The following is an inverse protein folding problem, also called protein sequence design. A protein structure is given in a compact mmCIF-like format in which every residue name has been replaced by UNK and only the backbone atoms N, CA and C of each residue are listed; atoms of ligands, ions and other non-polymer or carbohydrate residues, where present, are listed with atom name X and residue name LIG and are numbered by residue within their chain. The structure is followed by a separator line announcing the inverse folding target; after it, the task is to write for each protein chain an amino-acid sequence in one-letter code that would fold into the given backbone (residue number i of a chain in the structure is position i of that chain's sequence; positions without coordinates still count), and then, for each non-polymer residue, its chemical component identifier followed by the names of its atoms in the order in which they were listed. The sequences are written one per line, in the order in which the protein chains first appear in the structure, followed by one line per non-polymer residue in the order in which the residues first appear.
data_IF_944193662112
#
_entry.id   IF_944193662112
#
_cell.length_a   1.000
_cell.length_b   1.000
_cell.length_c   1.000
_cell.angle_alpha   90.00
_cell.angle_beta   90.00
_cell.angle_gamma   90.00
#
_symmetry.space_group_name_H-M   'P 1'
#
loop_
_entity.id
_entity.type
_entity.pdbx_description
1 polymer ?
#
# COMPACT_ATOMS: atom_id res chain seq x y z
N UNK A 1 -10.55 -14.16 -6.34
CA UNK A 1 -11.13 -13.03 -7.10
C UNK A 1 -11.33 -13.69 -8.85
N UNK A 2 -11.79 -13.13 -9.40
CA UNK A 2 -11.94 -13.29 -11.25
C UNK A 2 -11.34 -12.08 -11.41
N UNK A 3 -10.18 -12.47 -12.58
CA UNK A 3 -9.42 -11.12 -12.69
C UNK A 3 -10.30 -10.21 -13.15
N UNK A 4 -10.07 -9.03 -12.90
CA UNK A 4 -10.58 -8.09 -13.82
C UNK A 4 -10.07 -7.31 -15.36
N UNK A 5 -10.76 -7.81 -16.21
CA UNK A 5 -10.37 -7.69 -17.51
C UNK A 5 -10.24 -6.12 -18.17
N UNK A 6 -11.70 -5.30 -17.36
CA UNK A 6 -12.08 -4.17 -18.33
C UNK A 6 -11.41 -2.91 -17.05
N UNK A 7 -10.58 -2.61 -17.59
CA UNK A 7 -9.54 -0.98 -16.75
C UNK A 7 -10.67 -0.02 -17.58
N UNK A 8 -11.20 0.96 -16.16
CA UNK A 8 -12.25 1.85 -16.73
C UNK A 8 -11.76 3.04 -17.20
N UNK A 9 -11.96 3.90 -18.10
CA UNK A 9 -11.89 5.24 -18.69
C UNK A 9 -11.88 6.53 -17.60
N UNK A 10 -10.58 6.76 -18.09
CA UNK A 10 -10.11 7.68 -17.11
C UNK A 10 -10.63 9.18 -17.77
N UNK A 11 -11.12 10.27 -17.02
CA UNK A 11 -10.81 11.55 -17.89
C UNK A 11 -9.89 11.83 -18.61
N UNK A 12 -9.78 12.55 -19.83
CA UNK A 12 -8.58 12.72 -20.40
C UNK A 12 -7.66 14.12 -19.22
N UNK A 13 -6.85 13.78 -18.80
CA UNK A 13 -6.01 14.17 -17.78
C UNK A 13 -5.15 15.17 -19.63
N UNK A 14 -4.99 16.60 -19.38
CA UNK A 14 -4.59 17.17 -20.30
C UNK A 14 -3.30 17.34 -20.52
N UNK A 15 -2.09 18.04 -20.81
CA UNK A 15 -0.93 17.53 -21.50
C UNK A 15 -0.11 16.94 -20.32
N UNK A 16 -0.64 17.65 -18.63
CA UNK A 16 0.59 17.44 -17.68
C UNK A 16 0.10 16.24 -16.36
N UNK A 17 1.16 15.28 -16.41
CA UNK A 17 0.87 14.16 -15.33
C UNK A 17 0.82 14.98 -14.30
N UNK A 18 -0.08 14.58 -13.39
CA UNK A 18 -0.36 15.37 -11.60
C UNK A 18 0.92 15.20 -11.34
N UNK A 19 0.95 15.79 -10.10
CA UNK A 19 2.27 15.79 -9.03
C UNK A 19 2.61 14.24 -8.40
N UNK A 20 1.07 14.61 -8.04
CA UNK A 20 0.84 12.79 -7.33
C UNK A 20 -0.84 12.22 -7.49
N UNK A 21 -0.91 10.79 -7.26
CA UNK A 21 -1.50 9.67 -7.66
C UNK A 21 -2.08 9.19 -6.83
N UNK A 22 -3.22 9.15 -6.50
CA UNK A 22 -3.96 7.58 -5.97
C UNK A 22 -3.85 6.69 -6.93
N UNK A 23 -3.08 5.38 -6.63
CA UNK A 23 -2.71 4.03 -7.79
C UNK A 23 -3.59 3.08 -7.44
N UNK A 24 -4.39 2.36 -7.77
CA UNK A 24 -4.83 1.39 -7.50
C UNK A 24 -3.49 0.62 -7.05
N UNK A 25 -4.22 -0.66 -6.04
CA UNK A 25 -3.38 -1.77 -5.69
C UNK A 25 -3.39 -3.20 -6.12
N UNK A 26 -4.25 -3.00 -7.25
CA UNK A 26 -4.01 -3.92 -8.08
C UNK A 26 -3.98 -3.41 -9.90
N UNK A 27 -3.77 -3.59 -10.90
CA UNK A 27 -3.51 -3.67 -11.97
C UNK A 27 -4.63 -4.81 -13.03
N UNK A 28 -4.74 -4.11 -13.99
CA UNK A 28 -6.00 -4.60 -15.01
C UNK A 28 -5.41 -5.26 -15.94
N UNK A 29 -5.77 -6.50 -16.20
CA UNK A 29 -5.12 -7.51 -17.35
C UNK A 29 -5.98 -7.04 -18.32
N UNK A 30 -5.05 -5.91 -19.23
CA UNK A 30 -5.96 -5.48 -20.28
C UNK A 30 -4.58 -4.90 -21.30
N UNK A 31 -5.22 -5.14 -22.71
CA UNK A 31 -3.98 -4.54 -24.04
C UNK A 31 -4.22 -2.87 -24.40
N UNK A 32 -4.78 -2.02 -23.88
CA UNK A 32 -4.90 -0.84 -22.92
C UNK A 32 -3.67 -0.26 -22.81
N UNK A 33 -3.07 0.71 -24.11
CA UNK A 33 -1.93 0.98 -23.82
C UNK A 33 -2.25 2.70 -23.96
N UNK A 34 -1.06 3.84 -22.72
CA UNK A 34 -0.99 4.66 -22.89
C UNK A 34 0.41 4.88 -23.52
N UNK A 35 0.34 5.39 -24.63
CA UNK A 35 2.02 5.05 -25.45
C UNK A 35 2.93 6.60 -24.77
N UNK A 36 2.71 7.35 -24.04
CA UNK A 36 3.62 8.04 -23.17
C UNK A 36 4.41 7.32 -21.49
N UNK A 37 3.46 6.28 -21.53
CA UNK A 37 4.06 5.46 -20.29
C UNK A 37 4.24 4.07 -20.56
N UNK A 38 4.38 3.22 -21.78
CA UNK A 38 4.37 2.09 -21.97
C UNK A 38 5.79 1.81 -21.91
N UNK A 39 6.21 0.87 -21.18
CA UNK A 39 7.37 0.13 -20.84
C UNK A 39 7.10 -1.23 -21.42
N UNK A 40 8.27 -2.30 -22.18
CA UNK A 40 8.31 -3.13 -22.33
C UNK A 40 9.44 -4.00 -21.57
N UNK A 41 8.80 -5.20 -21.33
CA UNK A 41 10.25 -6.35 -20.79
C UNK A 41 10.01 -7.25 -20.89
N UNK A 42 10.41 -8.97 -20.57
CA UNK A 42 10.05 -9.74 -20.81
C UNK A 42 10.15 -10.65 -19.02
N UNK A 43 9.61 -11.67 -19.19
CA UNK A 43 9.37 -12.57 -18.13
C UNK A 43 10.09 -13.40 -17.51
N UNK A 44 10.63 -13.91 -16.32
CA UNK A 44 11.95 -14.98 -16.00
C UNK A 44 11.94 -15.93 -17.07
N UNK A 45 10.40 -16.39 -17.94
CA UNK A 45 10.37 -17.50 -18.82
C UNK A 45 10.63 -16.63 -20.58
N UNK A 46 10.93 -15.66 -20.65
CA UNK A 46 10.64 -14.64 -21.92
C UNK A 46 9.82 -14.70 -22.58
N UNK A 47 8.88 -14.85 -22.11
CA UNK A 47 7.56 -14.15 -22.89
C UNK A 47 7.38 -12.68 -22.45
N UNK A 48 7.08 -12.12 -23.85
CA UNK A 48 7.23 -10.60 -23.42
C UNK A 48 5.73 -10.14 -22.45
N UNK A 49 5.92 -8.93 -21.49
CA UNK A 49 5.17 -7.70 -20.84
C UNK A 49 5.27 -6.60 -21.13
N UNK A 50 4.25 -6.19 -21.19
CA UNK A 50 3.91 -4.64 -21.36
C UNK A 50 3.21 -4.12 -20.24
N UNK A 51 3.58 -2.84 -19.71
CA UNK A 51 2.91 -1.85 -18.58
C UNK A 51 2.44 -0.80 -19.32
N UNK A 52 1.40 0.03 -18.63
CA UNK A 52 1.48 1.43 -19.13
C UNK A 52 0.41 1.51 -18.02
N UNK A 53 0.59 3.34 -17.75
CA UNK A 53 0.44 4.24 -16.32
C UNK A 53 -0.70 5.05 -17.11
N UNK A 54 -2.29 4.73 -16.39
CA UNK A 54 -3.11 5.78 -16.87
C UNK A 54 -3.53 6.49 -15.40
N UNK A 55 -2.51 7.82 -15.67
CA UNK A 55 -2.89 8.96 -14.46
C UNK A 55 -3.71 9.92 -14.62
N UNK A 56 -4.36 9.67 -13.23
CA UNK A 56 -5.96 10.60 -13.42
C UNK A 56 -5.54 11.62 -12.14
N UNK A 57 -6.00 12.73 -12.16
CA UNK A 57 -5.58 13.80 -11.53
C UNK A 57 -6.59 13.51 -9.79
N UNK A 58 -6.21 13.19 -8.37
CA UNK A 58 -6.63 13.51 -7.05
C UNK A 58 -8.06 13.68 -7.13
N UNK A 59 -9.26 13.44 -6.52
CA UNK A 59 -9.32 12.48 -5.93
C UNK A 59 -9.41 11.00 -6.74
N UNK A 60 -9.32 10.90 -8.33
CA UNK A 60 -9.50 10.27 -8.76
C UNK A 60 -8.50 9.10 -8.88
N UNK A 61 -8.76 8.03 -9.07
CA UNK A 61 -7.94 6.91 -8.88
C UNK A 61 -7.47 6.27 -10.37
N UNK A 62 -6.07 6.40 -10.38
CA UNK A 62 -5.00 5.72 -11.68
C UNK A 62 -4.76 4.38 -11.03
N UNK A 63 -4.81 3.90 -12.34
CA UNK A 63 -4.69 2.41 -12.34
C UNK A 63 -3.08 2.36 -13.50
N UNK A 64 -2.82 0.84 -13.79
CA UNK A 64 -1.31 0.01 -14.21
C UNK A 64 -2.59 -1.11 -15.23
N UNK A 65 -2.30 -0.98 -16.36
CA UNK A 65 -2.63 -1.82 -17.26
C UNK A 65 -1.37 -2.54 -17.55
N UNK A 66 -1.45 -4.39 -17.49
CA UNK A 66 -0.68 -5.39 -17.72
C UNK A 66 -0.86 -6.18 -18.49
N UNK A 67 -0.33 -6.04 -19.63
CA UNK A 67 -0.23 -6.79 -20.95
C UNK A 67 0.60 -8.30 -21.39
N UNK A 68 0.38 -9.33 -21.73
CA UNK A 68 1.41 -10.16 -21.83
C UNK A 68 1.06 -10.64 -23.36
N UNK A 69 1.66 -10.13 -24.21
CA UNK A 69 1.45 -10.49 -25.72
C UNK A 69 1.16 -12.23 -26.04
N UNK A 70 0.45 -12.99 -26.44
CA UNK A 70 0.95 -14.40 -26.49
C UNK A 70 0.27 -15.15 -25.69
N UNK A 71 -0.03 -14.86 -24.50
CA UNK A 71 -0.85 -15.50 -23.35
C UNK A 71 -1.77 -15.01 -23.06
N UNK A 72 -2.74 -16.19 -22.84
CA UNK A 72 -4.46 -16.02 -22.11
C UNK A 72 -4.34 -14.86 -20.75
N UNK A 73 -5.21 -14.22 -21.02
CA UNK A 73 -5.37 -13.43 -19.87
C UNK A 73 -5.68 -14.43 -18.74
N UNK A 74 -6.62 -15.50 -18.75
CA UNK A 74 -6.95 -16.77 -17.66
C UNK A 74 -6.09 -17.14 -17.05
N UNK A 75 -4.67 -16.90 -17.33
CA UNK A 75 -3.68 -17.55 -17.13
C UNK A 75 -2.78 -16.87 -16.02
N UNK A 76 -3.20 -15.69 -15.56
CA UNK A 76 -2.53 -15.11 -14.41
C UNK A 76 -3.74 -15.45 -13.44
N UNK A 77 -2.59 -15.56 -12.64
CA UNK A 77 -3.46 -16.15 -11.00
C UNK A 77 -4.00 -15.38 -10.47
N UNK A 78 -3.81 -13.89 -10.30
CA UNK A 78 -4.61 -12.84 -10.05
C UNK A 78 -3.96 -11.60 -11.32
N UNK A 79 -5.28 -10.38 -10.56
CA UNK A 79 -4.77 -9.09 -11.32
C UNK A 79 -2.97 -8.48 -10.60
N UNK A 80 -2.51 -8.31 -11.24
CA UNK A 80 -1.05 -7.86 -10.53
C UNK A 80 -0.99 -6.85 -9.78
N UNK A 81 -0.40 -7.54 -8.85
CA UNK A 81 -0.37 -6.12 -7.66
C UNK A 81 0.58 -5.30 -7.61
N UNK A 82 0.22 -3.95 -7.14
CA UNK A 82 1.41 -3.09 -6.88
C UNK A 82 1.47 -2.92 -5.50
N UNK A 83 2.85 -3.86 -4.97
CA UNK A 83 3.34 -4.12 -3.73
C UNK A 83 4.32 -2.36 -3.75
N UNK A 84 4.72 -1.86 -3.35
CA UNK A 84 5.33 -0.63 -3.29
C UNK A 84 5.35 0.77 -4.54
N UNK A 85 5.51 1.78 -3.87
CA UNK A 85 5.55 2.85 -5.10
C UNK A 85 6.21 3.95 -4.23
N UNK A 86 7.67 4.81 -4.86
CA UNK A 86 7.92 6.05 -4.44
C UNK A 86 8.57 6.63 -5.32
N UNK A 87 8.33 7.84 -5.77
CA UNK A 87 8.41 8.74 -6.61
C UNK A 87 7.58 8.08 -8.25
N UNK A 88 8.88 8.29 -9.08
CA UNK A 88 8.42 7.81 -9.98
C UNK A 88 8.49 6.16 -10.83
N UNK A 89 9.08 5.42 -8.98
CA UNK A 89 9.17 4.03 -9.29
C UNK A 89 8.03 3.13 -8.49
N UNK A 90 7.94 2.10 -9.62
CA UNK A 90 6.65 1.23 -9.20
C UNK A 90 7.15 -0.30 -9.07
N UNK A 91 7.00 -0.68 -8.00
CA UNK A 91 7.23 -2.68 -7.69
C UNK A 91 5.66 -2.90 -8.01
N UNK A 92 6.13 -3.60 -8.99
CA UNK A 92 4.84 -4.66 -9.73
C UNK A 92 5.10 -5.75 -9.47
N UNK A 93 3.58 -7.03 -9.57
CA UNK A 93 3.80 -8.18 -8.95
C UNK A 93 3.07 -8.70 -9.71
N UNK A 94 4.02 -10.00 -10.34
CA UNK A 94 2.99 -10.38 -11.96
C UNK A 94 3.44 -12.27 -11.59
N UNK A 95 1.91 -12.81 -11.67
CA UNK A 95 1.73 -14.06 -10.98
C UNK A 95 0.95 -14.83 -12.38
N UNK A 96 1.71 -15.89 -12.58
CA UNK A 96 0.77 -17.14 -13.55
C UNK A 96 0.64 -18.42 -13.20
N UNK A 97 -0.45 -19.04 -13.39
CA UNK A 97 -0.92 -20.04 -12.70
C UNK A 97 -0.52 -21.45 -12.35
N UNK A 98 0.52 -21.51 -13.49
CA UNK A 98 1.58 -22.69 -13.65
C UNK A 98 2.83 -22.50 -13.19
N UNK A 99 3.06 -21.20 -11.90
CA UNK A 99 4.10 -21.45 -11.31
C UNK A 99 4.27 -21.17 -10.02
N UNK A 100 5.43 -21.47 -9.22
CA UNK A 100 5.62 -21.32 -7.95
C UNK A 100 5.62 -19.87 -7.31
N UNK A 101 6.43 -19.47 -8.51
CA UNK A 101 7.00 -18.24 -8.10
C UNK A 101 6.24 -16.85 -9.15
N UNK A 102 6.05 -15.59 -8.55
CA UNK A 102 6.10 -14.40 -9.44
C UNK A 102 7.20 -13.17 -9.95
N UNK A 103 6.65 -12.96 -11.06
CA UNK A 103 8.08 -12.07 -11.06
C UNK A 103 7.73 -10.54 -10.48
N UNK A 104 8.60 -10.04 -10.44
CA UNK A 104 8.93 -8.65 -9.89
C UNK A 104 9.32 -8.33 -10.42
N UNK A 105 8.64 -6.70 -10.86
CA UNK A 105 8.97 -6.00 -12.04
C UNK A 105 9.21 -4.32 -10.93
N UNK A 106 10.58 -3.81 -11.54
CA UNK A 106 10.70 -2.24 -11.45
C UNK A 106 9.98 -1.75 -12.77
N UNK A 107 8.81 -0.86 -12.81
CA UNK A 107 8.22 0.05 -13.51
C UNK A 107 8.51 1.21 -13.29
N UNK A 108 9.42 2.01 -14.05
CA UNK A 108 9.27 3.18 -13.90
C UNK A 108 8.40 4.22 -15.17
N UNK A 109 7.28 4.72 -14.24
CA UNK A 109 6.16 5.55 -14.62
C UNK A 109 6.68 7.28 -14.90
N UNK A 110 7.33 7.13 -15.99
CA UNK A 110 8.39 8.70 -16.82
C UNK A 110 7.80 9.08 -18.07
N UNK A 111 7.05 10.10 -18.00
CA UNK A 111 6.46 10.58 -19.42
C UNK A 111 7.55 10.66 -20.68
N UNK A 112 9.25 10.72 -19.75
CA UNK A 112 10.22 10.88 -20.70
C UNK A 112 11.00 9.09 -21.18
N UNK A 113 11.01 8.52 -20.39
CA UNK A 113 11.63 7.36 -20.51
C UNK A 113 11.17 6.13 -19.57
N UNK A 114 9.65 5.77 -19.98
CA UNK A 114 9.17 4.61 -19.44
C UNK A 114 9.79 3.49 -19.58
N UNK A 115 10.64 2.59 -18.18
CA UNK A 115 10.82 1.42 -18.36
C UNK A 115 10.32 0.58 -17.37
N UNK A 116 11.08 -0.68 -17.65
CA UNK A 116 10.30 -2.12 -16.81
C UNK A 116 11.41 -3.28 -17.03
N UNK A 117 11.80 -3.22 -15.72
CA UNK A 117 13.30 -3.96 -15.34
C UNK A 117 12.72 -5.03 -14.85
N UNK A 118 12.80 -6.36 -15.02
CA UNK A 118 12.60 -7.34 -14.07
C UNK A 118 13.60 -7.61 -13.33
N UNK A 119 13.60 -7.90 -11.75
CA UNK A 119 14.20 -8.22 -10.82
C UNK A 119 14.27 -9.62 -10.74
N UNK A 120 15.43 -10.04 -10.75
CA UNK A 120 16.21 -11.20 -10.19
C UNK A 120 15.52 -11.31 -8.72
N UNK A 121 14.89 -13.21 -8.70
CA UNK A 121 14.90 -13.58 -7.05
C UNK A 121 16.00 -13.69 -6.42
N UNK A 122 15.87 -13.58 -5.37
CA UNK A 122 17.02 -13.41 -3.96
C UNK A 122 17.27 -14.81 -3.67
N UNK A 123 18.46 -15.04 -3.77
CA UNK A 123 19.14 -16.41 -3.83
C UNK A 123 19.61 -16.53 -2.05
N UNK A 124 19.11 -17.38 -1.92
CA UNK A 124 18.13 -18.60 -1.76
C UNK A 124 16.85 -18.34 -1.75
N UNK A 125 16.00 -19.02 -2.38
CA UNK A 125 14.68 -18.74 -2.91
C UNK A 125 13.72 -18.42 -1.24
N UNK A 126 13.54 -17.46 -1.28
CA UNK A 126 12.29 -17.12 0.00
C UNK A 126 11.42 -18.00 -0.33
N UNK A 127 10.78 -18.63 0.80
CA UNK A 127 9.56 -19.43 0.56
C UNK A 127 8.15 -18.12 -0.07
N UNK A 128 7.67 -19.52 -0.69
CA UNK A 128 6.77 -18.71 -2.17
C UNK A 128 5.32 -18.02 -1.88
N UNK A 129 5.67 -17.03 -0.23
CA UNK A 129 4.27 -16.34 0.31
C UNK A 129 5.66 -15.32 1.00
N UNK A 130 4.52 -14.02 0.54
CA UNK A 130 4.64 -13.38 0.56
C UNK A 130 5.76 -11.72 0.33
N UNK A 131 5.63 -11.47 -0.92
CA UNK A 131 6.88 -10.18 -1.17
C UNK A 131 6.23 -8.78 -0.95
N UNK A 132 5.07 -8.89 0.23
CA UNK A 132 4.26 -7.84 0.72
C UNK A 132 5.16 -7.05 1.85
N UNK A 133 6.31 -8.24 2.16
CA UNK A 133 7.53 -7.58 2.57
C UNK A 133 8.83 -6.68 1.94
N UNK A 134 8.82 -5.56 0.34
CA UNK A 134 9.41 -5.48 -0.12
C UNK A 134 9.17 -4.14 -0.02
N UNK A 135 10.25 -2.66 -0.05
CA UNK A 135 10.40 -1.86 -0.64
C UNK A 135 11.01 -1.33 -1.38
N UNK A 136 11.28 -0.09 -2.21
CA UNK A 136 11.98 0.34 -2.93
C UNK A 136 13.04 1.61 -1.52
N UNK A 137 14.01 1.94 -2.46
CA UNK A 137 14.83 3.16 -1.71
C UNK A 137 15.41 3.74 -2.67
N UNK A 138 15.37 4.89 -2.97
CA UNK A 138 16.70 5.67 -3.66
C UNK A 138 18.02 5.79 -3.73
N UNK A 139 18.67 5.63 -4.12
CA UNK A 139 20.55 5.27 -4.02
C UNK A 139 20.81 6.42 -4.03
N UNK A 140 20.39 8.20 -4.20
CA UNK A 140 21.12 9.21 -4.55
C UNK A 140 20.07 9.97 -5.46
N UNK A 141 21.10 10.99 -6.91
CA UNK A 141 20.28 11.53 -7.38
C UNK A 141 20.79 11.29 -8.85
N UNK A 142 20.94 10.15 -9.04
CA UNK A 142 20.91 9.44 -10.21
C UNK A 142 19.76 8.06 -10.27
N UNK A 143 19.44 7.53 -11.48
CA UNK A 143 18.64 6.67 -11.68
C UNK A 143 18.74 5.32 -10.59
N UNK A 144 19.41 5.29 -10.03
CA UNK A 144 19.71 4.39 -9.09
C UNK A 144 19.24 3.76 -7.94
N UNK A 145 18.58 2.97 -7.76
CA UNK A 145 17.53 2.41 -6.82
C UNK A 145 18.15 0.75 -6.15
N UNK A 146 17.28 0.57 -4.87
CA UNK A 146 17.47 -0.57 -3.98
C UNK A 146 16.09 -0.81 -3.81
N UNK A 147 16.02 -2.65 -3.90
CA UNK A 147 14.96 -2.93 -3.93
C UNK A 147 15.51 -3.72 -2.75
N UNK A 148 14.59 -4.15 -1.19
CA UNK A 148 14.60 -4.00 -0.02
C UNK A 148 13.33 -5.29 0.51
N UNK A 149 13.80 -6.06 0.88
CA UNK A 149 12.99 -7.30 1.56
C UNK A 149 13.18 -7.94 2.67
N UNK A 150 12.46 -7.81 3.79
CA UNK A 150 12.85 -8.19 5.09
C UNK A 150 11.91 -9.76 5.54
N UNK A 151 12.14 -10.78 5.85
CA UNK A 151 11.75 -12.06 6.20
C UNK A 151 12.25 -11.88 7.69
N UNK A 152 11.30 -13.01 8.59
CA UNK A 152 11.63 -13.40 9.41
C UNK A 152 11.64 -14.77 9.32
N UNK A 153 13.43 -14.74 10.13
CA UNK A 153 14.19 -16.30 9.77
C UNK A 153 13.31 -16.93 11.20
N UNK A 154 12.75 -17.73 10.80
CA UNK A 154 12.18 -18.92 12.20
C UNK A 154 13.12 -20.16 13.03
N UNK A 155 13.94 -20.36 12.13
CA UNK A 155 14.96 -21.23 12.50
C UNK A 155 16.25 -20.42 13.60
N UNK A 156 16.43 -18.96 13.28
CA UNK A 156 17.47 -17.98 14.28
C UNK A 156 17.16 -17.35 14.56
N UNK A 157 15.85 -17.13 14.84
CA UNK A 157 15.20 -15.77 15.64
C UNK A 157 15.15 -14.32 15.03
N UNK A 158 16.27 -14.09 13.80
CA UNK A 158 17.26 -13.00 13.18
C UNK A 158 15.95 -12.75 11.93
N UNK A 159 16.47 -11.43 11.31
CA UNK A 159 15.59 -10.82 10.36
C UNK A 159 16.61 -11.19 8.67
N UNK A 160 16.15 -11.71 8.11
CA UNK A 160 16.32 -11.61 6.91
C UNK A 160 16.36 -10.73 5.41
N UNK A 161 17.30 -9.31 6.16
CA UNK A 161 17.31 -8.51 4.86
C UNK A 161 18.00 -9.17 3.57
N UNK A 162 17.35 -8.79 2.74
CA UNK A 162 18.08 -8.71 1.20
C UNK A 162 17.91 -7.82 0.91
N UNK A 163 18.81 -7.38 -0.19
CA UNK A 163 18.76 -5.80 -0.44
C UNK A 163 19.26 -6.22 -2.14
N UNK A 164 18.74 -5.36 -3.24
CA UNK A 164 18.94 -5.73 -4.44
C UNK A 164 19.33 -4.89 -5.04
N UNK A 165 20.90 -4.19 -5.48
CA UNK A 165 21.21 -2.49 -6.00
C UNK A 165 20.76 -2.82 -7.83
N UNK A 166 20.40 -1.97 -7.87
CA UNK A 166 19.88 -1.89 -9.82
C UNK A 166 21.40 -1.53 -10.41
N UNK A 167 22.82 -1.14 -9.83
CA UNK A 167 23.65 -1.06 -10.24
C UNK A 167 24.85 -1.72 -10.49
N UNK A 168 24.35 -2.56 -9.84
CA UNK A 168 25.48 -4.17 -9.87
C UNK A 168 24.52 -5.36 -10.03
N UNK A 169 23.18 -5.18 -10.33
CA UNK A 169 22.39 -6.48 -10.68
C UNK A 169 22.23 -7.67 -9.43
N UNK A 170 22.77 -7.54 -8.32
CA UNK A 170 23.27 -8.16 -7.51
C UNK A 170 22.48 -8.02 -6.59
N UNK A 171 21.81 -9.08 -5.48
CA UNK A 171 21.06 -9.01 -4.01
C UNK A 171 22.31 -9.60 -3.29
N UNK A 172 22.04 -8.56 -1.98
CA UNK A 172 23.01 -8.68 -1.01
C UNK A 172 21.76 -9.47 0.28
N UNK A 173 22.34 -10.18 1.64
CA UNK A 173 21.74 -10.88 2.48
C UNK A 173 21.89 -10.35 3.64
N UNK A 174 22.21 -10.23 4.61
CA UNK A 174 22.23 -9.78 6.00
C UNK A 174 21.28 -10.58 6.82
N UNK A 175 21.66 -11.25 7.62
CA UNK A 175 20.88 -11.89 9.01
C UNK A 175 21.12 -10.63 10.08
N UNK A 176 20.11 -10.21 10.66
CA UNK A 176 19.84 -8.87 11.65
C UNK A 176 19.05 -9.25 12.92
N UNK A 177 19.57 -9.23 14.00
CA UNK A 177 18.47 -9.50 15.13
C UNK A 177 18.35 -8.31 15.35
N UNK A 178 16.77 -8.56 15.99
CA UNK A 178 15.94 -6.91 16.51
C UNK A 178 16.63 -6.46 17.80
N UNK A 179 16.95 -5.66 17.48
CA UNK A 179 17.95 -4.28 18.96
C UNK A 179 16.78 -4.31 19.78
N UNK A 180 17.54 -4.53 21.04
CA UNK A 180 16.73 -4.54 22.47
C UNK A 180 15.91 -2.86 22.96
N UNK A 181 14.25 -3.34 22.69
CA UNK A 181 13.85 -2.25 22.98
C UNK A 181 13.04 -2.43 24.51
N UNK A 182 12.92 -1.55 25.36
CA UNK A 182 12.31 -1.42 26.41
C UNK A 182 10.70 -2.05 26.24
N UNK A 183 10.22 -1.38 25.21
CA UNK A 183 8.70 -1.59 24.86
C UNK A 183 8.60 -3.42 24.59
N UNK A 184 9.77 -4.52 24.44
CA UNK A 184 9.77 -5.54 23.92
C UNK A 184 10.35 -6.45 24.89
N UNK A 185 9.29 -6.79 26.08
CA UNK A 185 10.30 -7.46 27.09
C UNK A 185 10.48 -9.00 26.86
N UNK A 186 9.97 -9.52 25.77
CA UNK A 186 10.69 -10.52 25.17
C UNK A 186 10.41 -10.44 23.65
N UNK A 187 11.17 -10.61 22.51
CA UNK A 187 11.14 -10.32 21.82
C UNK A 187 11.30 -11.76 20.63
N UNK A 188 10.84 -12.83 21.43
CA UNK A 188 11.03 -14.16 20.79
C UNK A 188 9.55 -14.30 20.86
N UNK A 189 9.00 -13.67 21.83
CA UNK A 189 7.00 -14.10 21.84
C UNK A 189 6.79 -12.73 20.49
N UNK A 190 7.43 -12.11 19.80
CA UNK A 190 7.55 -10.91 18.98
C UNK A 190 6.95 -12.17 17.75
N UNK A 191 6.00 -12.06 17.52
CA UNK A 191 5.55 -12.73 15.73
C UNK A 191 4.42 -11.42 15.26
N UNK A 192 5.28 -10.92 14.00
CA UNK A 192 5.05 -9.51 13.18
C UNK A 192 5.09 -10.69 11.94
N UNK A 193 3.94 -9.84 11.47
CA UNK A 193 3.42 -10.34 10.28
C UNK A 193 3.02 -8.91 8.82
N UNK A 194 4.24 -8.34 8.73
CA UNK A 194 3.93 -6.96 8.04
C UNK A 194 3.45 -7.08 6.87
N UNK A 195 2.43 -6.41 6.32
CA UNK A 195 1.74 -6.43 5.80
C UNK A 195 1.72 -4.95 4.65
N UNK A 196 2.50 -4.82 5.15
CA UNK A 196 2.65 -2.89 4.05
C UNK A 196 4.29 -2.91 4.47
N UNK A 197 5.06 -2.08 3.37
CA UNK A 197 6.33 -1.37 3.75
C UNK A 197 6.14 0.10 3.43
N UNK A 198 6.52 1.32 4.46
CA UNK A 198 6.29 2.72 4.29
C UNK A 198 8.03 3.41 4.03
N UNK A 199 7.68 4.53 3.29
CA UNK A 199 9.22 5.02 3.26
C UNK A 199 9.27 5.85 4.08
N UNK A 200 10.33 6.35 4.85
CA UNK A 200 10.91 7.16 5.58
C UNK A 200 11.97 8.02 5.04
N UNK A 201 12.67 9.00 5.40
CA UNK A 201 13.68 9.83 5.29
C UNK A 201 14.73 9.12 4.90
N UNK A 202 15.32 9.79 3.91
CA UNK A 202 16.66 8.70 3.33
C UNK A 202 16.43 7.37 2.96
N UNK A 203 17.15 6.46 3.30
CA UNK A 203 17.05 4.69 3.32
C UNK A 203 16.42 4.21 4.07
N UNK A 204 15.50 4.98 5.37
CA UNK A 204 14.96 4.22 6.40
C UNK A 204 13.39 3.75 5.45
N UNK A 205 13.15 2.26 5.78
CA UNK A 205 12.28 1.52 5.08
C UNK A 205 11.11 0.90 6.52
N UNK A 206 10.20 0.98 7.21
CA UNK A 206 9.14 0.53 8.15
C UNK A 206 8.68 -0.76 7.32
N UNK A 207 8.51 -1.92 7.96
CA UNK A 207 7.80 -2.79 7.60
C UNK A 207 6.64 -2.76 9.15
N UNK A 208 5.92 -3.10 8.61
CA UNK A 208 4.49 -2.85 9.40
C UNK A 208 3.61 -3.76 9.26
N UNK A 209 2.85 -4.33 10.84
CA UNK A 209 1.86 -4.59 11.18
C UNK A 209 1.16 -4.13 11.58
N UNK A 210 0.10 -3.80 11.16
CA UNK A 210 -0.82 -2.71 11.70
C UNK A 210 -1.26 -2.84 12.96
N UNK A 211 -1.41 -4.19 13.98
CA UNK A 211 -1.60 -4.07 15.03
C UNK A 211 -0.69 -4.28 16.06
N UNK A 212 0.42 -4.75 15.51
CA UNK A 212 1.53 -4.95 16.06
C UNK A 212 2.42 -3.62 16.70
N UNK A 213 2.76 -3.92 15.14
CA UNK A 213 4.12 -2.66 15.44
C UNK A 213 4.65 -2.13 14.14
N UNK A 214 5.67 -1.76 14.17
CA UNK A 214 7.05 -1.57 13.15
C UNK A 214 8.28 -1.79 13.07
N UNK A 215 8.91 -2.67 12.10
CA UNK A 215 10.41 -2.75 12.34
C UNK A 215 10.89 -1.86 11.58
N UNK A 216 11.75 -0.94 11.86
CA UNK A 216 12.86 0.28 11.20
C UNK A 216 13.86 -0.32 11.16
N UNK A 217 14.33 -0.30 9.73
CA UNK A 217 15.89 -0.36 9.00
C UNK A 217 16.30 0.78 8.10
N UNK A 218 17.08 1.17 8.18
CA UNK A 218 18.22 1.69 7.49
C UNK A 218 18.87 0.92 6.58
N UNK A 219 18.29 0.54 5.07
CA UNK A 219 18.92 -0.52 4.50
C UNK A 219 20.08 -0.48 3.61
N UNK A 220 20.49 0.79 3.70
CA UNK A 220 22.05 1.26 2.85
C UNK A 220 23.18 1.65 3.88
N UNK A 221 22.89 1.17 5.43
CA UNK A 221 23.62 1.90 6.11
C UNK A 221 24.62 0.20 6.03
N UNK A 222 26.09 0.58 6.17
CA UNK A 222 26.96 -0.35 6.32
C UNK A 222 26.69 -1.15 7.63
N UNK A 223 26.06 -1.07 8.49
CA UNK A 223 25.55 -1.98 10.06
C UNK A 223 24.43 -1.43 9.88
N UNK A 224 23.65 -1.91 8.93
CA UNK A 224 21.86 -2.16 9.55
C UNK A 224 21.63 -3.05 10.58
N UNK A 225 20.52 -1.50 11.58
CA UNK A 225 19.54 -2.28 12.85
C UNK A 225 18.60 -2.56 12.57
N UNK A 226 18.26 -3.19 13.15
CA UNK A 226 16.67 -3.21 12.98
C UNK A 226 15.95 -2.71 14.50
N UNK A 227 15.44 -1.73 14.38
CA UNK A 227 14.45 -1.48 15.77
C UNK A 227 12.88 -1.47 15.60
N UNK A 228 12.50 -2.16 16.59
CA UNK A 228 11.29 -1.57 16.73
C UNK A 228 10.12 -0.68 17.22
N UNK A 229 9.19 -0.53 16.51
CA UNK A 229 8.09 0.35 17.59
C UNK A 229 6.97 0.30 17.44
N UNK A 230 6.46 -0.44 18.63
CA UNK A 230 5.41 -0.54 19.02
C UNK A 230 4.07 0.29 18.50
N UNK A 231 3.11 -0.34 17.75
CA UNK A 231 1.56 0.24 17.16
C UNK A 231 1.25 1.19 18.41
N UNK A 232 0.34 2.12 18.26
CA UNK A 232 -0.82 2.83 19.31
C UNK A 232 -1.50 1.76 19.62
N UNK A 233 -1.69 1.74 20.95
CA UNK A 233 -2.91 1.24 21.59
C UNK A 233 -4.17 1.59 20.99
N UNK A 234 -5.14 0.24 20.53
CA UNK A 234 -6.43 0.53 19.78
C UNK A 234 -7.59 1.31 20.39
N UNK A 235 -8.38 2.32 19.62
CA UNK A 235 -9.59 2.67 20.24
C UNK A 235 -9.71 1.73 20.96
N UNK A 236 -11.30 1.79 22.24
CA UNK A 236 -11.98 0.98 23.02
C UNK A 236 -12.29 0.10 21.97
N UNK A 237 -13.47 0.18 21.10
CA UNK A 237 -13.94 -0.17 20.40
C UNK A 237 -12.93 -1.29 19.46
N UNK A 238 -11.84 -1.09 18.88
CA UNK A 238 -10.56 -2.15 18.08
C UNK A 238 -10.08 -3.64 19.61
N UNK A 239 -9.89 -3.13 20.65
CA UNK A 239 -9.34 -3.69 21.65
C UNK A 239 -9.97 -5.13 21.31
N UNK A 240 -8.85 -5.91 21.22
CA UNK A 240 -8.80 -7.39 21.18
C UNK A 240 -9.13 -8.09 19.37
N UNK A 241 -9.43 -6.98 18.29
CA UNK A 241 -9.73 -7.14 17.25
C UNK A 241 -7.99 -8.00 16.51
N UNK A 242 -7.23 -8.03 16.74
CA UNK A 242 -6.00 -8.12 16.66
C UNK A 242 -6.41 -9.59 15.59
N UNK A 243 -6.62 -10.43 16.16
CA UNK A 243 -6.92 -12.04 15.74
C UNK A 243 -8.14 -12.24 15.20
N UNK A 244 -9.35 -11.40 15.58
CA UNK A 244 -10.15 -11.37 14.51
C UNK A 244 -10.70 -10.77 13.29
N UNK A 245 -9.84 -9.46 12.65
CA UNK A 245 -10.29 -8.65 12.08
C UNK A 245 -9.32 -8.22 11.30
N UNK A 246 -9.36 -7.92 9.75
CA UNK A 246 -8.23 -7.57 8.90
C UNK A 246 -7.68 -6.28 9.26
N UNK A 247 -6.79 -5.78 9.70
CA UNK A 247 -6.15 -4.79 10.10
C UNK A 247 -6.53 -3.01 9.50
N UNK A 248 -6.39 -3.48 7.81
CA UNK A 248 -6.46 -2.72 6.81
C UNK A 248 -7.92 -2.13 6.93
N UNK A 249 -9.32 -2.61 7.53
CA UNK A 249 -10.18 -1.89 7.35
C UNK A 249 -10.36 -1.03 8.71
N UNK A 250 -9.55 -0.87 9.51
CA UNK A 250 -9.44 0.41 10.53
C UNK A 250 -8.38 0.61 10.63
N UNK A 251 -7.31 0.22 10.09
CA UNK A 251 -5.83 0.99 10.44
C UNK A 251 -5.38 1.64 9.13
N UNK A 252 -4.79 2.56 8.87
CA UNK A 252 -3.50 2.90 7.82
C UNK A 252 -2.22 3.53 8.27
N UNK A 253 -1.42 3.09 8.13
CA UNK A 253 0.31 3.84 8.25
C UNK A 253 1.06 4.41 6.97
N UNK A 254 1.37 5.51 7.53
CA UNK A 254 2.18 6.12 6.56
C UNK A 254 3.55 6.74 6.56
N UNK A 255 4.96 7.10 5.91
CA UNK A 255 5.88 7.62 6.58
C UNK A 255 5.70 8.98 5.42
N UNK A 256 6.45 10.23 5.87
CA UNK A 256 6.57 11.46 5.59
C UNK A 256 7.85 12.08 6.05
N UNK A 257 9.42 11.81 5.23
CA UNK A 257 10.19 12.36 5.98
C UNK A 257 10.87 11.42 7.50
N UNK A 258 10.56 12.13 8.43
CA UNK A 258 10.93 11.56 9.86
C UNK A 258 9.74 11.58 10.62
N UNK A 259 8.50 11.66 9.93
CA UNK A 259 7.47 11.49 10.30
C UNK A 259 6.70 10.14 10.01
N UNK A 260 5.72 9.30 11.11
CA UNK A 260 5.12 8.15 10.98
C UNK A 260 3.73 8.77 10.86
N UNK A 261 2.79 8.52 10.27
CA UNK A 261 1.66 8.91 10.40
C UNK A 261 0.56 7.53 10.82
N UNK A 262 -0.40 7.83 11.48
CA UNK A 262 -1.10 6.83 11.37
C UNK A 262 -2.74 7.18 11.85
N UNK A 263 -3.85 6.47 11.10
CA UNK A 263 -5.09 6.67 11.17
C UNK A 263 -5.89 5.18 11.71
N UNK A 264 -6.94 5.71 12.63
CA UNK A 264 -7.46 4.66 13.31
C UNK A 264 -9.30 4.98 13.32
N UNK A 265 -10.03 4.13 12.59
CA UNK A 265 -11.23 4.26 12.45
C UNK A 265 -12.05 3.49 13.41
N UNK A 266 -12.78 3.62 14.36
CA UNK A 266 -13.79 2.89 14.87
C UNK A 266 -15.00 2.36 14.20
N UNK A 267 -15.65 1.64 13.70
CA UNK A 267 -17.04 1.37 13.24
C UNK A 267 -17.81 1.00 14.15
N UNK A 268 -18.93 1.77 14.56
CA UNK A 268 -20.16 0.96 15.07
C UNK A 268 -21.24 0.56 13.85
N UNK A 269 -22.39 -0.17 14.47
CA UNK A 269 -23.52 -0.69 13.46
C UNK A 269 -24.58 -1.15 14.29
N UNK A 270 -25.86 -0.75 14.97
CA UNK A 270 -26.54 -0.97 15.97
C UNK A 270 -26.09 -0.56 17.60
N UNK A 271 -24.90 0.39 17.70
CA UNK A 271 -24.34 0.66 18.89
C UNK A 271 -23.56 -0.71 18.99
N UNK A 272 -23.13 -1.60 18.28
CA UNK A 272 -22.16 -2.44 18.73
C UNK A 272 -21.05 -2.54 17.96
N UNK A 273 -19.71 -2.56 17.97
CA UNK A 273 -18.38 -2.81 16.84
C UNK A 273 -18.56 -3.75 15.73
N UNK A 274 -17.59 -3.37 14.93
CA UNK A 274 -17.92 -4.35 13.87
C UNK A 274 -16.49 -4.75 13.82
N UNK A 275 -16.52 -5.97 13.47
CA UNK A 275 -15.10 -6.45 12.79
C UNK A 275 -14.96 -6.64 11.41
N UNK A 276 -15.92 -6.82 10.27
CA UNK A 276 -15.75 -6.51 9.25
C UNK A 276 -16.60 -5.63 8.18
N UNK A 277 -16.20 -4.45 8.59
CA UNK A 277 -16.84 -3.29 7.96
C UNK A 277 -17.30 -3.56 6.79
N UNK A 278 -16.79 -4.18 5.95
CA UNK A 278 -17.14 -4.26 4.14
C UNK A 278 -18.47 -5.25 3.87
N UNK A 279 -19.22 -5.37 5.27
CA UNK A 279 -20.59 -6.34 4.97
C UNK A 279 -21.62 -5.33 5.70
N UNK A 280 -21.53 -4.46 6.21
CA UNK A 280 -22.29 -3.53 6.66
C UNK A 280 -22.66 -1.69 6.14
N UNK A 281 -23.27 -1.14 6.09
CA UNK A 281 -23.61 0.19 6.04
C UNK A 281 -23.70 1.00 7.60
N UNK A 282 -22.00 1.22 7.80
CA UNK A 282 -21.94 1.85 9.37
C UNK A 282 -22.98 2.96 9.58
N UNK A 283 -23.74 3.14 11.05
CA UNK A 283 -24.28 4.20 11.50
C UNK A 283 -23.50 5.02 11.69
N UNK A 284 -22.44 5.12 12.87
CA UNK A 284 -21.21 5.55 13.27
C UNK A 284 -20.10 5.16 13.22
N UNK A 285 -19.26 5.61 12.58
CA UNK A 285 -17.45 6.04 12.81
C UNK A 285 -16.85 7.37 13.69
N UNK A 286 -16.30 6.83 14.58
CA UNK A 286 -14.89 8.06 15.04
C UNK A 286 -13.52 7.43 14.42
N UNK A 287 -13.24 8.73 14.28
CA UNK A 287 -11.80 8.30 13.72
C UNK A 287 -10.79 9.56 14.22
N UNK A 288 -9.39 8.90 14.44
CA UNK A 288 -8.20 9.13 15.26
C UNK A 288 -7.42 9.52 14.61
N UNK A 289 -6.24 10.47 14.35
CA UNK A 289 -4.89 10.53 13.85
C UNK A 289 -4.09 10.45 14.64
N UNK A 290 -2.97 9.74 15.03
CA UNK A 290 -1.66 9.73 15.60
C UNK A 290 -0.48 9.95 14.82
N UNK A 291 0.33 10.81 15.32
CA UNK A 291 1.74 11.15 14.44
C UNK A 291 3.21 10.54 15.46
N UNK A 292 4.05 10.22 15.22
CA UNK A 292 5.74 9.64 15.72
C UNK A 292 6.89 10.41 14.94
N UNK A 293 6.93 10.95 15.60
CA UNK A 293 9.08 11.48 14.69
C UNK A 293 9.88 10.02 15.07
N UNK A 294 10.67 9.70 14.68
CA UNK A 294 11.65 8.98 14.10
C UNK A 294 12.24 9.07 16.04
N UNK A 295 12.59 9.70 16.34
CA UNK A 295 13.80 10.53 17.40
C UNK A 295 12.70 10.18 18.36
N UNK A 296 11.38 10.68 18.43
CA UNK A 296 10.48 10.33 20.07
C UNK A 296 10.18 8.67 20.20
N UNK A 297 9.68 9.04 21.41
CA UNK A 297 9.42 7.45 21.96
C UNK A 297 8.32 6.95 21.90
N UNK A 298 7.19 8.43 21.91
CA UNK A 298 5.74 8.58 22.10
C UNK A 298 4.46 8.70 21.01
N UNK A 299 3.68 8.47 20.72
CA UNK A 299 2.81 8.68 19.67
C UNK A 299 1.94 9.97 20.33
N UNK A 300 1.91 11.05 19.54
CA UNK A 300 1.32 11.80 19.59
C UNK A 300 0.05 11.64 19.29
N UNK A 301 -1.90 12.31 19.88
CA UNK A 301 -2.67 12.06 19.56
C UNK A 301 -2.74 13.29 18.29
N UNK A 302 -3.13 13.23 17.16
CA UNK A 302 -3.87 14.60 16.36
C UNK A 302 -5.32 14.55 16.33
N UNK A 303 -5.99 14.59 15.25
CA UNK A 303 -7.17 15.14 15.10
C UNK A 303 -8.57 13.92 15.28
N UNK A 304 -8.90 14.08 16.11
CA UNK A 304 -10.34 13.38 16.44
C UNK A 304 -11.32 13.88 15.84
N UNK A 305 -12.11 12.93 14.78
CA UNK A 305 -13.37 13.09 14.40
C UNK A 305 -14.71 12.40 14.43
N UNK A 306 -15.65 12.84 14.67
CA UNK A 306 -16.81 12.02 14.69
C UNK A 306 -17.55 12.32 13.44
N UNK A 307 -18.20 10.75 12.51
CA UNK A 307 -18.90 10.90 11.62
C UNK A 307 -19.91 12.42 11.67
N UNK A 308 -20.65 12.93 13.05
CA UNK A 308 -21.46 13.60 13.54
C UNK A 308 -21.09 14.83 13.08
N UNK A 309 -20.11 15.69 13.10
CA UNK A 309 -19.16 16.68 12.35
C UNK A 309 -18.94 16.63 11.00
N UNK A 310 -19.08 15.91 10.01
CA UNK A 310 -18.98 16.21 8.85
C UNK A 310 -19.75 16.42 8.19
N UNK A 311 -19.24 17.34 7.43
CA UNK A 311 -19.84 18.10 6.55
C UNK A 311 -19.53 18.07 4.89
N UNK A 312 -20.92 18.01 4.03
CA UNK A 312 -20.43 17.74 2.44
C UNK A 312 -19.73 19.04 2.12
N UNK A 313 -18.96 19.39 1.47
CA UNK A 313 -18.76 20.41 0.58
C UNK A 313 -19.27 21.08 -0.38
N UNK A 314 -19.84 22.18 -0.76
CA UNK A 314 -20.75 22.29 -1.73
C UNK A 314 -19.86 22.67 -3.60
N UNK A 315 -18.52 21.79 -3.32
CA UNK A 315 -17.87 21.86 -4.82
C UNK A 315 -18.15 20.50 -4.86
N UNK A 316 -18.46 19.91 -5.50
CA UNK A 316 -18.41 18.61 -5.90
C UNK A 316 -18.09 17.83 -7.26
N UNK A 317 -16.50 18.92 -7.33
CA UNK A 317 -16.01 18.56 -8.82
C UNK A 317 -16.69 17.88 -9.88
N UNK A 318 -18.11 18.66 -10.28
CA UNK A 318 -18.79 18.27 -11.37
C UNK A 318 -19.15 17.06 -11.14
N UNK A 319 -19.31 15.94 -10.31
CA UNK A 319 -19.88 14.65 -9.53
C UNK A 319 -21.20 14.88 -8.85
N UNK A 320 -21.88 15.30 -9.02
CA UNK A 320 -23.09 16.05 -8.13
C UNK A 320 -24.27 14.64 -9.03
N UNK A 321 -23.91 13.61 -9.78
CA UNK A 321 -24.50 12.28 -10.23
C UNK A 321 -24.20 11.07 -9.58
N UNK A 322 -22.98 11.29 -8.65
CA UNK A 322 -22.95 10.23 -7.83
C UNK A 322 -23.17 10.16 -6.52
N UNK A 323 -23.69 11.51 -5.75
CA UNK A 323 -24.64 11.48 -4.90
C UNK A 323 -25.68 11.00 -4.38
N UNK A 324 -26.41 11.14 -5.74
CA UNK A 324 -28.17 11.41 -5.23
C UNK A 324 -29.18 10.01 -4.52
N UNK A 325 -28.05 9.37 -3.94
CA UNK A 325 -28.63 8.24 -2.67
C UNK A 325 -28.02 8.42 -1.17
N UNK A 326 -27.50 9.51 -0.98
CA UNK A 326 -26.77 9.28 -0.13
C UNK A 326 -27.18 10.96 0.60
N UNK A 327 -28.40 11.37 0.29
CA UNK A 327 -29.49 12.48 1.26
C UNK A 327 -29.78 11.62 2.50
N UNK A 328 -29.86 12.80 3.88
CA UNK A 328 -30.31 12.70 5.07
C UNK A 328 -31.89 12.71 4.70
N UNK A 329 -32.87 12.25 5.48
CA UNK A 329 -34.42 12.32 5.53
C UNK A 329 -34.86 13.65 5.06
N UNK A 330 -33.76 14.79 5.08
CA UNK A 330 -34.16 16.48 4.87
C UNK A 330 -33.74 16.30 2.88
N UNK A 331 -33.15 15.73 2.73
CA UNK A 331 -32.71 15.49 1.25
C UNK A 331 -31.19 16.47 1.41
N UNK A 332 -30.75 16.57 2.41
CA UNK A 332 -29.02 16.80 2.41
C UNK A 332 -28.00 16.11 2.38
N UNK A 333 -26.77 16.33 1.64
CA UNK A 333 -25.66 15.12 1.24
C UNK A 333 -25.62 14.72 2.73
N UNK A 334 -25.13 13.67 2.79
CA UNK A 334 -24.49 12.70 4.39
C UNK A 334 -23.76 11.74 3.67
N UNK A 335 -22.64 11.77 4.66
CA UNK A 335 -21.82 10.68 4.22
C UNK A 335 -21.72 9.36 5.48
N UNK A 336 -22.95 9.78 6.20
CA UNK A 336 -23.22 8.32 7.31
C UNK A 336 -24.49 7.20 6.62
N UNK A 337 -24.43 7.33 5.65
CA UNK A 337 -24.89 6.33 4.81
C UNK A 337 -23.80 5.47 4.00
N UNK A 338 -22.67 6.30 3.86
CA UNK A 338 -21.79 5.54 2.85
C UNK A 338 -21.13 4.46 3.25
N UNK A 339 -21.43 3.36 2.36
CA UNK A 339 -20.53 2.03 2.99
C UNK A 339 -19.13 2.20 2.35
N UNK A 340 -17.94 2.92 3.39
CA UNK A 340 -16.97 3.30 3.57
C UNK A 340 -16.14 1.91 3.20
N UNK A 341 -14.71 2.19 2.34
CA UNK A 341 -13.56 1.38 2.75
C UNK A 341 -12.53 1.50 3.14
N UNK A 342 -11.44 0.95 3.11
CA UNK A 342 -10.01 0.99 3.93
C UNK A 342 -9.70 2.60 3.79
N UNK A 343 -9.38 3.03 5.09
CA UNK A 343 -8.95 4.16 5.41
C UNK A 343 -7.66 4.30 4.37
N UNK A 344 -7.06 5.33 4.12
CA UNK A 344 -5.60 5.44 3.02
C UNK A 344 -5.51 7.28 3.50
N UNK A 345 -3.60 6.75 4.01
CA UNK A 345 -3.32 8.25 4.25
C UNK A 345 -2.24 8.58 3.28
N UNK A 346 -2.42 9.86 2.83
CA UNK A 346 -1.52 10.38 2.00
C UNK A 346 0.13 11.06 2.81
N UNK A 347 1.32 10.89 2.16
CA UNK A 347 2.53 11.14 2.45
C UNK A 347 2.54 12.58 2.26
N UNK A 348 2.00 13.72 1.26
CA UNK A 348 2.17 14.74 1.29
C UNK A 348 1.08 15.82 2.36
N UNK A 349 0.42 15.73 2.63
CA UNK A 349 -0.85 16.22 3.44
C UNK A 349 -1.43 15.35 4.72
N UNK A 350 -2.39 16.41 5.55
CA UNK A 350 -3.32 15.67 6.14
C UNK A 350 -4.15 15.39 6.09
N UNK A 351 -4.90 15.05 4.88
CA UNK A 351 -5.85 14.49 4.43
C UNK A 351 -5.93 13.08 4.87
N UNK A 352 -7.47 12.28 5.09
CA UNK A 352 -7.57 10.52 5.29
C UNK A 352 -8.57 11.07 4.11
N UNK A 353 -8.11 9.52 3.13
CA UNK A 353 -9.11 9.16 2.24
C UNK A 353 -10.08 8.14 2.27
N UNK A 354 -10.85 7.77 1.94
CA UNK A 354 -12.15 6.60 1.99
C UNK A 354 -12.25 7.06 0.26
N UNK A 355 -12.46 5.38 -0.37
CA UNK A 355 -13.02 4.34 -1.36
C UNK A 355 -14.26 4.74 -0.51
N UNK A 356 -15.28 5.12 -1.67
CA UNK A 356 -16.92 4.38 -0.97
C UNK A 356 -17.35 3.73 -2.36
N UNK A 357 -17.73 2.80 -1.76
CA UNK A 357 -19.05 2.07 -2.92
C UNK A 357 -20.10 2.79 -3.20
N UNK A 358 -20.72 2.90 -4.89
CA UNK A 358 -21.89 3.75 -4.85
C UNK A 358 -23.16 2.85 -4.65
N UNK A 359 -22.69 1.40 -4.69
CA UNK A 359 -23.47 0.09 -4.32
C UNK A 359 -22.94 -0.85 -3.66
N UNK A 360 -23.62 -1.08 -2.19
CA UNK A 360 -23.14 -2.20 -1.47
C UNK A 360 -23.27 -4.19 -2.58
N UNK A 361 -23.64 -3.76 -3.92
CA UNK A 361 -23.21 -5.42 -4.52
C UNK A 361 -22.50 -4.90 -5.46
N UNK A 362 -21.88 -3.57 -5.97
CA UNK A 362 -20.42 -3.88 -6.65
C UNK A 362 -19.14 -4.45 -6.45
N UNK A 363 -19.02 -5.63 -5.83
CA UNK A 363 -18.31 -6.69 -5.44
C UNK A 363 -17.24 -7.19 -6.54
#
# INVERSE_FOLDING_TARGET
MAASLVAPELPETGPGYPEWIFLARRAYISDRVNAATLARSHTSDGHPVQVSLFAAAPPAVSHLCVHCPGRDPHQFSYNPGVVFSRGDLILLDVAFDCRDTSDYFIYRAGPKTPCLVLIPEPEPLPCASSFLNTGIVRCGADDHFAVAALIRDYMTDMYRLSVFDSKTGVWETRLLPLEPSESLRDPLALCLFPSKVIPLKGSILGWVDLWRGILLCDVLSDSPKLQYIPMPTPMPGNEGLEDEAEPTYFRDVTGCGDLIKVVEVEYKYNGTVVTDPSNYIHEDWTLVTLTRRLDSRDWERGHELDIGDVTVSQDFYGRTDVLPRFCDENGTPSVKRMPLGVPTLCEWNNMVYFMCKVNCRDC
#
